data_IF_624282276750
#
_entry.id   IF_624282276750
#
_cell.length_a   1.000
_cell.length_b   1.000
_cell.length_c   1.000
_cell.angle_alpha   90.00
_cell.angle_beta   90.00
_cell.angle_gamma   90.00
#
_symmetry.space_group_name_H-M   'P 1'
#
loop_
_entity.id
_entity.type
_entity.pdbx_description
1 polymer ?
#
# COMPACT_ATOMS: atom_id res chain seq x y z
N UNK A 1 28.12 -0.81 -39.21
CA UNK A 1 27.26 -1.21 -38.85
C UNK A 1 26.38 -0.33 -37.79
N UNK A 2 25.41 0.70 -38.19
CA UNK A 2 24.74 2.07 -37.95
C UNK A 2 24.10 0.74 -36.34
N UNK A 3 24.38 1.75 -35.10
CA UNK A 3 24.01 1.42 -33.61
C UNK A 3 22.17 2.19 -34.21
N UNK A 4 21.40 0.52 -34.37
CA UNK A 4 19.73 1.06 -34.51
C UNK A 4 19.40 1.09 -33.07
N UNK A 5 19.93 1.00 -32.27
CA UNK A 5 19.08 0.86 -30.54
C UNK A 5 18.33 1.72 -30.70
N UNK A 6 18.12 3.25 -31.19
CA UNK A 6 17.44 4.44 -31.24
C UNK A 6 15.91 4.03 -31.79
N UNK A 7 15.68 2.99 -32.80
CA UNK A 7 14.58 2.65 -32.78
C UNK A 7 13.58 1.43 -32.25
N UNK A 8 14.07 1.33 -31.19
CA UNK A 8 13.58 0.70 -30.01
C UNK A 8 13.07 0.70 -29.04
N UNK A 9 11.46 1.18 -28.71
CA UNK A 9 11.43 1.59 -27.39
C UNK A 9 11.87 0.20 -26.03
N UNK A 10 11.87 0.75 -25.09
CA UNK A 10 12.04 -0.43 -23.83
C UNK A 10 10.96 -0.92 -23.64
N UNK A 11 10.71 -1.83 -23.27
CA UNK A 11 9.79 -3.08 -23.30
C UNK A 11 8.50 -2.76 -21.89
N UNK A 12 9.88 -2.20 -21.01
CA UNK A 12 9.42 -2.25 -19.49
C UNK A 12 8.90 -0.92 -19.39
N UNK A 13 9.71 0.49 -20.10
CA UNK A 13 9.31 1.76 -19.91
C UNK A 13 7.95 1.82 -20.95
N UNK A 14 7.87 1.26 -21.88
CA UNK A 14 6.28 1.21 -22.37
C UNK A 14 5.27 1.19 -21.69
N UNK A 15 5.31 -0.16 -20.70
CA UNK A 15 4.87 -0.62 -19.69
C UNK A 15 4.27 0.35 -18.72
N UNK A 16 5.36 0.89 -18.33
CA UNK A 16 5.01 2.62 -17.75
C UNK A 16 4.75 3.73 -18.14
N UNK A 17 4.55 3.85 -19.48
CA UNK A 17 3.59 4.65 -19.99
C UNK A 17 2.44 4.14 -20.65
N UNK A 18 2.14 2.94 -20.59
CA UNK A 18 0.79 2.28 -20.64
C UNK A 18 0.01 2.88 -19.28
N UNK A 19 1.18 2.25 -17.89
CA UNK A 19 0.31 2.51 -16.81
C UNK A 19 -0.37 4.52 -16.78
N UNK A 20 0.83 5.12 -16.82
CA UNK A 20 0.17 6.20 -16.95
C UNK A 20 -0.93 6.77 -17.61
N UNK A 21 -1.00 6.06 -18.99
CA UNK A 21 -2.22 6.08 -19.52
C UNK A 21 -2.98 5.75 -19.23
N UNK A 22 -3.16 4.67 -18.55
CA UNK A 22 -4.31 4.17 -17.70
C UNK A 22 -4.61 5.22 -16.19
N UNK A 23 -3.85 6.19 -15.64
CA UNK A 23 -3.95 6.71 -14.53
C UNK A 23 -4.41 8.41 -15.49
N UNK A 24 -4.20 8.26 -16.42
CA UNK A 24 -5.01 9.83 -17.03
C UNK A 24 -6.06 9.26 -17.00
N UNK A 25 -6.88 8.27 -17.33
CA UNK A 25 -8.01 8.03 -17.35
C UNK A 25 -9.35 8.13 -15.78
N UNK A 26 -8.23 8.22 -15.20
CA UNK A 26 -8.36 8.68 -13.42
C UNK A 26 -8.68 10.27 -13.35
N UNK A 27 -8.10 11.03 -14.17
CA UNK A 27 -7.26 12.60 -14.05
C UNK A 27 -8.64 12.93 -15.03
N UNK A 28 -9.50 12.29 -16.15
CA UNK A 28 -10.44 12.60 -16.84
C UNK A 28 -11.66 13.31 -16.23
N UNK A 29 -12.35 14.61 -16.60
CA UNK A 29 -13.12 14.52 -15.73
C UNK A 29 -14.62 14.74 -16.36
N UNK A 30 -14.31 14.00 -17.67
CA UNK A 30 -15.43 13.47 -18.49
C UNK A 30 -15.78 11.82 -18.21
N UNK A 31 -14.55 11.46 -17.58
CA UNK A 31 -15.01 9.86 -16.77
C UNK A 31 -16.07 10.15 -15.64
N UNK A 32 -17.11 9.59 -14.91
CA UNK A 32 -17.66 9.66 -14.04
C UNK A 32 -17.03 9.13 -12.95
N UNK A 33 -17.15 9.87 -11.86
CA UNK A 33 -16.37 10.05 -10.16
C UNK A 33 -15.92 8.49 -9.82
N UNK A 34 -16.74 7.44 -9.56
CA UNK A 34 -16.53 6.61 -9.78
C UNK A 34 -15.81 5.77 -10.20
N UNK A 35 -15.61 5.72 -11.39
CA UNK A 35 -14.85 4.68 -12.71
C UNK A 35 -13.61 5.77 -12.68
N UNK A 36 -12.93 7.34 -12.14
CA UNK A 36 -12.04 7.24 -12.02
C UNK A 36 -11.61 7.00 -10.95
N UNK A 37 -12.17 6.78 -10.41
CA UNK A 37 -11.34 6.09 -8.96
C UNK A 37 -11.14 4.82 -8.77
N UNK A 38 -11.79 4.03 -10.20
CA UNK A 38 -11.46 2.48 -10.12
C UNK A 38 -10.16 2.73 -11.19
N UNK A 39 -9.96 3.59 -11.75
CA UNK A 39 -9.06 3.62 -12.61
C UNK A 39 -7.60 3.74 -12.23
N UNK A 40 -7.74 4.61 -11.06
CA UNK A 40 -6.51 5.32 -9.76
C UNK A 40 -6.35 3.21 -9.50
N UNK A 41 -7.54 2.98 -8.65
CA UNK A 41 -6.88 1.51 -8.17
C UNK A 41 -6.43 0.59 -8.86
N UNK A 42 -6.70 0.33 -10.11
CA UNK A 42 -6.30 -0.16 -11.62
C UNK A 42 -5.05 -0.15 -11.65
N UNK A 43 -4.17 1.31 -11.80
CA UNK A 43 -3.04 1.95 -11.80
C UNK A 43 -2.30 1.21 -10.99
N UNK A 44 -2.82 0.98 -9.61
CA UNK A 44 -2.10 0.52 -8.70
C UNK A 44 -1.45 -0.80 -8.83
N UNK A 45 -2.80 -1.63 -9.13
CA UNK A 45 -2.75 -2.94 -9.41
C UNK A 45 -1.84 -3.35 -10.40
N UNK A 46 -1.68 -2.68 -11.67
CA UNK A 46 -0.59 -2.66 -12.38
C UNK A 46 0.71 -2.20 -12.30
N UNK A 47 1.02 -1.83 -11.57
CA UNK A 47 2.23 -1.37 -10.71
C UNK A 47 2.57 -2.39 -9.88
N UNK A 48 1.59 -3.07 -9.17
CA UNK A 48 2.15 -4.37 -8.32
C UNK A 48 2.56 -5.27 -9.09
N UNK A 49 1.79 -5.34 -9.98
CA UNK A 49 2.17 -6.42 -10.88
C UNK A 49 3.22 -6.60 -11.90
N UNK A 50 3.41 -5.07 -12.29
CA UNK A 50 4.85 -4.89 -12.55
C UNK A 50 6.14 -4.85 -12.01
N UNK A 51 6.07 -4.75 -10.38
CA UNK A 51 7.18 -4.66 -9.63
C UNK A 51 7.62 -6.42 -9.11
N UNK A 52 6.11 -7.61 -8.98
CA UNK A 52 6.15 -8.81 -8.58
C UNK A 52 6.98 -9.47 -9.81
N UNK A 53 6.29 -8.81 -11.39
CA UNK A 53 7.35 -9.84 -12.50
C UNK A 53 8.29 -8.81 -13.14
N UNK A 54 8.18 -8.02 -13.67
CA UNK A 54 9.32 -7.45 -14.38
C UNK A 54 10.24 -6.88 -13.43
N UNK A 55 10.44 -5.97 -12.64
CA UNK A 55 11.67 -5.55 -11.68
C UNK A 55 12.11 -6.50 -10.95
N UNK A 56 11.51 -7.85 -10.70
CA UNK A 56 11.85 -8.85 -10.03
C UNK A 56 12.81 -9.88 -10.96
N UNK A 57 12.34 -9.97 -12.32
CA UNK A 57 13.20 -10.69 -13.60
C UNK A 57 14.62 -9.53 -13.37
N UNK A 58 14.67 -8.08 -13.88
CA UNK A 58 15.42 -7.94 -13.86
C UNK A 58 16.84 -7.54 -12.65
N UNK A 59 16.57 -7.60 -11.71
CA UNK A 59 17.03 -7.04 -10.61
C UNK A 59 17.29 -8.75 -10.29
N UNK A 60 17.47 -9.84 -10.91
CA UNK A 60 17.53 -11.08 -10.83
C UNK A 60 18.81 -10.79 -11.64
N UNK A 61 18.37 -10.75 -12.96
CA UNK A 61 19.96 -9.83 -13.91
C UNK A 61 21.17 -9.53 -13.63
N UNK A 62 20.39 -8.69 -12.43
CA UNK A 62 22.05 -7.85 -12.08
C UNK A 62 22.45 -8.74 -11.14
N UNK A 63 21.75 -9.48 -10.19
CA UNK A 63 22.09 -10.47 -9.34
C UNK A 63 23.22 -11.70 -9.98
N UNK A 64 22.84 -12.04 -11.08
CA UNK A 64 23.74 -12.72 -12.04
C UNK A 64 24.58 -12.39 -12.81
N UNK A 65 25.20 -10.99 -12.26
CA UNK A 65 25.94 -10.40 -13.40
C UNK A 65 25.40 -10.44 -14.52
N UNK A 66 24.45 -10.41 -15.12
CA UNK A 66 23.65 -10.56 -16.64
C UNK A 66 24.20 -8.83 -17.14
N UNK A 67 25.16 -8.08 -17.63
CA UNK A 67 25.41 -7.04 -18.15
C UNK A 67 24.64 -6.60 -19.07
N UNK A 68 24.82 -8.01 -20.31
CA UNK A 68 24.09 -7.40 -21.89
C UNK A 68 22.97 -6.25 -21.86
N UNK A 69 23.35 -5.26 -22.18
CA UNK A 69 22.16 -4.43 -22.31
C UNK A 69 21.25 -4.96 -23.26
N UNK A 70 20.20 -4.85 -23.30
CA UNK A 70 18.60 -4.71 -24.02
C UNK A 70 18.81 -4.48 -25.57
N UNK A 71 17.52 -4.80 -26.67
CA UNK A 71 17.77 -4.21 -28.23
C UNK A 71 17.26 -2.46 -28.07
N UNK A 72 17.21 -2.12 -26.80
CA UNK A 72 17.15 -0.52 -26.81
C UNK A 72 18.74 -0.17 -26.28
N UNK A 73 19.47 -0.72 -25.97
CA UNK A 73 20.65 0.03 -25.24
C UNK A 73 21.01 0.21 -24.21
N UNK A 74 20.01 -0.18 -22.73
CA UNK A 74 20.15 -0.05 -21.72
C UNK A 74 20.70 -1.31 -21.51
N UNK A 75 21.33 -0.90 -20.15
CA UNK A 75 21.98 -2.30 -19.49
C UNK A 75 20.55 -2.76 -18.10
N UNK A 76 20.87 -3.61 -17.83
CA UNK A 76 19.80 -3.74 -16.95
C UNK A 76 19.72 -2.93 -15.66
N UNK A 77 20.82 -2.27 -14.75
CA UNK A 77 21.00 -1.54 -14.02
C UNK A 77 20.80 0.17 -14.54
N UNK A 78 20.69 0.46 -15.94
CA UNK A 78 20.26 1.66 -16.17
C UNK A 78 18.85 1.66 -16.34
N UNK A 79 18.07 0.17 -16.69
CA UNK A 79 16.65 0.07 -17.02
C UNK A 79 15.82 0.41 -15.68
N UNK A 80 16.56 -0.21 -14.86
CA UNK A 80 16.46 -0.51 -12.79
C UNK A 80 15.90 1.15 -11.97
N UNK A 81 17.39 1.80 -12.57
CA UNK A 81 17.09 3.42 -12.58
C UNK A 81 16.34 3.99 -13.43
N UNK A 82 16.32 3.83 -14.38
CA UNK A 82 15.15 4.48 -15.44
C UNK A 82 13.03 4.77 -14.55
N UNK A 83 13.18 3.18 -14.77
CA UNK A 83 12.19 2.79 -14.20
C UNK A 83 12.40 3.15 -12.57
N UNK A 84 12.75 3.22 -12.03
CA UNK A 84 12.50 4.09 -10.77
C UNK A 84 12.05 5.36 -10.80
N UNK A 85 13.05 5.97 -11.53
CA UNK A 85 12.53 7.88 -11.76
C UNK A 85 10.72 7.53 -12.20
N UNK A 86 10.61 6.74 -13.29
CA UNK A 86 9.21 7.10 -14.07
C UNK A 86 8.19 6.38 -12.51
N UNK A 87 8.55 5.66 -11.99
CA UNK A 87 7.58 5.15 -11.02
C UNK A 87 7.29 5.87 -9.63
N UNK A 88 8.75 6.64 -9.16
CA UNK A 88 7.97 7.72 -8.00
C UNK A 88 7.22 9.10 -8.82
N UNK A 89 7.53 9.16 -10.27
CA UNK A 89 6.28 10.27 -10.78
C UNK A 89 5.19 10.05 -11.08
N UNK A 90 4.99 8.56 -11.14
CA UNK A 90 3.30 7.81 -11.52
C UNK A 90 2.81 7.93 -10.21
N UNK A 91 3.55 7.40 -9.19
CA UNK A 91 2.96 7.07 -7.91
C UNK A 91 2.74 8.43 -7.07
N UNK A 92 3.53 9.54 -7.02
CA UNK A 92 3.29 11.25 -7.00
C UNK A 92 2.09 11.71 -7.58
N UNK A 93 1.83 11.37 -8.47
CA UNK A 93 0.59 11.65 -9.59
C UNK A 93 -0.47 11.21 -8.82
N UNK A 94 -0.43 9.42 -8.73
CA UNK A 94 -1.83 8.57 -8.31
C UNK A 94 -2.10 9.39 -7.07
N UNK A 95 -0.95 9.97 -5.75
CA UNK A 95 -1.38 10.30 -4.75
C UNK A 95 -2.15 11.72 -4.59
N UNK A 96 -1.95 12.51 -5.91
CA UNK A 96 -1.95 14.05 -6.30
C UNK A 96 -3.51 13.92 -6.67
N UNK A 97 -3.58 13.00 -7.29
CA UNK A 97 -5.13 12.70 -8.06
C UNK A 97 -5.86 11.81 -7.06
N UNK A 98 -5.58 11.48 -5.98
CA UNK A 98 -6.49 10.42 -5.10
C UNK A 98 -6.97 12.00 -4.02
N UNK A 99 -5.76 12.64 -3.63
CA UNK A 99 -6.07 13.74 -2.21
C UNK A 99 -6.65 14.62 -2.94
N UNK A 100 -5.81 15.42 -4.30
CA UNK A 100 -6.38 16.60 -4.53
C UNK A 100 -7.35 16.76 -5.46
N UNK A 101 -8.21 15.12 -6.43
CA UNK A 101 -9.30 15.73 -7.04
C UNK A 101 -10.29 14.94 -6.46
N UNK A 102 -9.98 13.32 -6.75
CA UNK A 102 -10.91 12.84 -6.20
C UNK A 102 -11.61 12.46 -4.76
N UNK A 103 -10.46 12.40 -3.65
CA UNK A 103 -11.55 12.51 -2.30
C UNK A 103 -12.53 13.84 -1.99
N UNK A 104 -12.14 15.11 -2.94
CA UNK A 104 -12.44 16.57 -2.45
C UNK A 104 -13.80 16.52 -3.47
N UNK A 105 -13.70 15.54 -4.36
CA UNK A 105 -15.24 15.19 -5.51
C UNK A 105 -16.17 14.49 -4.97
N UNK A 106 -15.88 13.77 -4.03
CA UNK A 106 -16.20 12.93 -3.26
C UNK A 106 -17.02 13.21 -2.39
N UNK A 107 -16.63 14.05 -1.23
CA UNK A 107 -16.64 14.74 -0.58
C UNK A 107 -18.24 15.63 -0.81
N UNK A 108 -17.93 16.19 -2.26
CA UNK A 108 -19.18 16.95 -2.69
C UNK A 108 -20.06 16.24 -2.80
N UNK A 109 -20.26 14.77 -3.45
CA UNK A 109 -21.32 14.10 -3.46
C UNK A 109 -21.74 13.33 -1.99
N UNK A 110 -21.29 13.64 -0.89
CA UNK A 110 -21.61 13.82 0.58
C UNK A 110 -20.93 12.23 0.55
N UNK A 111 -19.81 11.57 0.29
CA UNK A 111 -19.25 10.35 0.38
C UNK A 111 -17.68 11.24 1.00
N UNK A 112 -17.57 10.14 2.16
CA UNK A 112 -16.51 11.20 2.80
C UNK A 112 -16.00 10.03 3.39
N UNK A 113 -13.83 10.26 3.30
CA UNK A 113 -13.44 8.89 4.92
C UNK A 113 -13.08 10.17 5.54
N UNK A 114 -13.09 9.67 6.73
CA UNK A 114 -13.15 10.42 7.68
C UNK A 114 -11.53 10.15 8.29
N UNK A 115 -11.25 11.41 8.43
CA UNK A 115 -9.90 11.21 9.86
C UNK A 115 -10.32 11.58 11.26
N UNK A 116 -9.25 11.04 12.00
CA UNK A 116 -9.70 11.22 12.98
C UNK A 116 -10.44 12.19 14.06
N UNK A 117 -9.35 13.50 13.35
CA UNK A 117 -10.26 15.13 13.78
C UNK A 117 -11.50 14.72 13.62
N UNK A 118 -12.34 14.04 12.64
CA UNK A 118 -13.34 14.66 12.09
C UNK A 118 -14.39 13.57 13.06
N UNK A 119 -13.84 12.69 13.80
CA UNK A 119 -14.72 11.37 14.91
C UNK A 119 -15.58 12.41 15.70
N UNK A 120 -16.71 12.50 15.56
CA UNK A 120 -17.54 12.54 17.04
C UNK A 120 -17.59 11.45 18.09
N UNK A 121 -17.59 11.80 19.32
CA UNK A 121 -18.02 11.00 20.44
C UNK A 121 -18.77 9.65 20.02
N UNK A 122 -20.00 9.49 19.29
CA UNK A 122 -20.26 8.85 18.71
C UNK A 122 -19.90 7.37 17.95
N UNK A 123 -19.26 8.51 17.20
CA UNK A 123 -18.15 7.51 16.05
C UNK A 123 -17.14 7.08 16.36
N UNK A 124 -16.47 7.36 17.91
CA UNK A 124 -15.45 7.44 18.37
C UNK A 124 -15.62 6.27 19.08
N UNK A 125 -16.65 6.51 19.94
CA UNK A 125 -17.22 4.95 20.34
C UNK A 125 -17.50 3.71 19.54
N UNK A 126 -18.46 3.79 18.51
CA UNK A 126 -18.76 2.93 17.92
C UNK A 126 -17.39 2.17 16.88
N UNK A 127 -16.64 2.83 16.55
CA UNK A 127 -14.81 2.52 16.23
C UNK A 127 -14.74 1.84 17.27
N UNK A 128 -14.58 2.40 18.12
CA UNK A 128 -13.53 1.73 19.46
C UNK A 128 -14.22 0.38 19.58
N UNK A 129 -15.50 0.43 19.94
CA UNK A 129 -16.51 -0.58 19.94
C UNK A 129 -16.64 -2.18 18.54
N UNK A 130 -16.07 -1.54 17.55
CA UNK A 130 -15.85 -2.15 16.44
C UNK A 130 -14.12 -2.71 16.29
N UNK A 131 -13.80 -1.94 16.78
CA UNK A 131 -12.11 -2.32 16.98
C UNK A 131 -11.91 -3.55 18.47
N UNK A 132 -12.77 -3.59 19.08
CA UNK A 132 -12.74 -4.46 20.50
C UNK A 132 -13.19 -5.84 19.62
N UNK A 133 -14.56 -5.87 18.90
CA UNK A 133 -15.24 -7.16 18.90
C UNK A 133 -14.91 -7.58 17.27
N UNK A 134 -14.34 -6.66 16.45
CA UNK A 134 -13.93 -7.72 15.08
C UNK A 134 -12.71 -7.52 14.67
N UNK A 135 -11.77 -6.61 15.13
CA UNK A 135 -10.88 -6.23 14.30
C UNK A 135 -9.40 -6.41 15.17
N UNK A 136 -9.45 -6.38 16.74
CA UNK A 136 -8.92 -6.58 17.79
C UNK A 136 -8.70 -8.17 17.68
N UNK A 137 -9.67 -9.07 17.85
CA UNK A 137 -9.50 -10.92 17.74
C UNK A 137 -8.69 -11.49 16.84
N UNK A 138 -8.85 -10.72 15.43
CA UNK A 138 -7.88 -11.30 14.38
C UNK A 138 -6.81 -10.91 14.17
N UNK A 139 -6.32 -9.51 14.91
CA UNK A 139 -4.76 -8.76 15.02
C UNK A 139 -3.91 -9.61 15.11
N UNK A 140 -3.09 -10.11 14.92
CA UNK A 140 -1.67 -10.98 15.17
C UNK A 140 -0.62 -10.30 15.70
N UNK A 141 -0.41 -9.47 16.90
CA UNK A 141 0.72 -8.93 17.32
C UNK A 141 2.15 -9.71 17.49
N UNK A 142 3.01 -9.60 16.85
CA UNK A 142 4.46 -10.52 16.72
C UNK A 142 5.67 -9.50 17.04
N UNK A 143 6.01 -9.46 18.34
CA UNK A 143 7.40 -8.88 18.87
C UNK A 143 8.65 -9.30 18.51
N UNK A 144 9.23 -7.96 18.11
CA UNK A 144 10.45 -8.65 17.38
C UNK A 144 11.96 -8.54 18.62
N UNK A 145 12.48 -9.45 18.46
CA UNK A 145 13.63 -9.99 18.85
C UNK A 145 15.02 -10.14 18.32
N UNK A 146 15.92 -9.66 18.34
CA UNK A 146 17.45 -9.59 17.34
C UNK A 146 17.64 -10.96 17.41
N UNK A 147 17.28 -11.59 18.30
CA UNK A 147 17.70 -12.97 18.84
C UNK A 147 17.48 -14.05 17.62
N UNK A 148 16.20 -14.23 17.18
CA UNK A 148 15.35 -14.37 16.42
C UNK A 148 15.27 -13.83 14.92
N UNK A 149 14.90 -14.60 13.69
CA UNK A 149 14.48 -14.26 12.30
C UNK A 149 13.39 -13.36 12.15
N UNK A 150 13.38 -12.19 11.41
CA UNK A 150 12.66 -11.18 11.35
C UNK A 150 11.37 -12.01 10.68
N UNK A 151 10.03 -12.04 11.23
CA UNK A 151 8.53 -12.26 11.33
C UNK A 151 8.51 -11.89 9.79
N UNK A 152 7.74 -13.98 9.16
CA UNK A 152 7.41 -13.53 7.63
C UNK A 152 6.90 -13.01 7.07
N UNK A 153 6.72 -11.56 6.49
CA UNK A 153 5.67 -10.61 5.81
C UNK A 153 4.75 -11.21 4.20
N UNK A 154 3.68 -11.42 4.39
CA UNK A 154 2.79 -12.11 3.69
C UNK A 154 2.99 -10.66 2.21
N UNK A 155 3.00 -11.30 1.23
CA UNK A 155 2.59 -10.18 0.05
C UNK A 155 1.30 -9.50 0.32
N UNK A 156 1.80 -7.93 -0.40
CA UNK A 156 0.67 -7.48 -0.47
C UNK A 156 -0.08 -7.00 0.71
N UNK A 157 0.14 -7.82 1.89
CA UNK A 157 -0.67 -7.56 3.40
C UNK A 157 -0.20 -6.39 4.10
N UNK A 158 -1.74 -5.60 4.71
CA UNK A 158 -1.37 -4.46 5.55
C UNK A 158 -0.76 -4.88 7.04
N UNK A 159 0.41 -4.51 7.16
CA UNK A 159 0.65 -4.59 8.48
C UNK A 159 1.35 -3.48 9.05
N UNK A 160 1.26 -2.79 10.09
CA UNK A 160 1.97 -1.99 11.05
C UNK A 160 3.37 -2.50 11.94
N UNK A 161 4.36 -1.71 12.08
CA UNK A 161 5.17 -1.47 12.81
C UNK A 161 4.95 -0.98 14.26
N UNK A 162 5.25 -1.12 15.15
CA UNK A 162 4.60 -0.69 16.36
C UNK A 162 5.76 -0.56 17.32
N UNK A 163 6.40 0.81 17.51
CA UNK A 163 6.96 0.91 18.85
C UNK A 163 6.87 1.03 20.38
N UNK A 164 7.21 0.27 21.33
CA UNK A 164 6.74 0.01 22.33
C UNK A 164 7.44 0.62 23.13
N UNK A 165 7.01 1.20 24.07
CA UNK A 165 8.03 1.65 26.11
C UNK A 165 7.02 1.14 27.14
N UNK A 166 8.18 0.48 27.83
CA UNK A 166 8.02 -0.16 29.14
C UNK A 166 7.76 -1.27 29.00
N UNK A 167 7.59 -2.42 30.28
CA UNK A 167 7.52 -3.61 30.17
C UNK A 167 6.13 -4.35 29.92
N UNK A 168 6.04 -5.53 29.45
CA UNK A 168 4.78 -5.91 29.31
C UNK A 168 4.80 -6.75 30.75
N UNK A 169 3.20 -7.37 30.64
CA UNK A 169 2.97 -8.58 32.17
C UNK A 169 4.02 -9.32 32.56
N UNK A 170 5.15 -9.94 31.21
CA UNK A 170 5.91 -10.51 32.12
C UNK A 170 7.15 -10.05 32.33
N UNK A 171 7.83 -8.65 32.48
CA UNK A 171 8.63 -7.74 32.72
C UNK A 171 9.88 -7.80 31.57
N UNK A 172 9.50 -8.28 30.41
CA UNK A 172 10.22 -8.26 29.06
C UNK A 172 9.92 -6.89 28.12
N UNK A 173 11.13 -6.44 28.26
CA UNK A 173 11.56 -5.02 26.86
C UNK A 173 11.02 -5.47 25.89
N UNK A 174 10.16 -5.34 25.35
CA UNK A 174 10.04 -5.48 23.72
C UNK A 174 9.89 -4.10 22.92
N UNK A 175 10.73 -3.52 22.34
CA UNK A 175 10.97 -2.29 22.22
C UNK A 175 10.41 -2.24 20.61
N UNK A 176 10.24 -3.43 19.83
CA UNK A 176 8.98 -3.09 18.69
C UNK A 176 8.44 -4.35 18.58
N UNK A 177 7.34 -3.85 17.97
CA UNK A 177 6.26 -4.90 17.18
C UNK A 177 5.84 -5.17 15.68
N UNK A 178 5.16 -6.17 15.20
CA UNK A 178 4.57 -6.05 14.01
C UNK A 178 2.94 -6.67 14.24
N UNK A 179 2.02 -5.86 13.71
CA UNK A 179 0.99 -5.81 14.18
C UNK A 179 0.78 -6.33 12.50
N UNK A 180 -0.36 -7.44 12.30
CA UNK A 180 -0.87 -7.92 10.97
C UNK A 180 -2.13 -8.11 10.75
N UNK A 181 -2.41 -7.19 9.59
CA UNK A 181 -4.28 -7.56 9.96
C UNK A 181 -4.45 -7.93 8.14
N UNK A 182 -5.18 -8.92 8.98
CA UNK A 182 -5.64 -9.98 7.61
C UNK A 182 -6.50 -9.55 6.67
N UNK A 183 -6.22 -10.12 5.06
CA UNK A 183 -7.39 -10.13 4.06
C UNK A 183 -9.10 -9.89 4.43
N UNK A 184 -9.18 -10.69 5.52
CA UNK A 184 -10.90 -10.17 5.70
C UNK A 184 -11.48 -9.66 6.43
N UNK A 185 -10.59 -8.62 6.95
CA UNK A 185 -10.90 -7.38 7.13
C UNK A 185 -11.22 -6.61 6.03
N UNK A 186 -12.21 -5.70 5.85
CA UNK A 186 -12.83 -4.62 5.45
C UNK A 186 -11.30 -3.33 5.37
N UNK A 187 -11.04 -3.12 4.15
CA UNK A 187 -9.99 -1.60 4.09
C UNK A 187 -10.63 -0.42 4.39
N UNK A 188 -11.88 -0.19 4.43
CA UNK A 188 -12.62 0.91 4.63
C UNK A 188 -14.21 0.10 5.03
N UNK A 189 -14.74 1.16 6.21
CA UNK A 189 -15.48 0.46 7.08
C UNK A 189 -16.76 1.89 7.11
N UNK A 190 -17.86 1.51 6.24
CA UNK A 190 -19.09 2.90 6.31
C UNK A 190 -19.20 2.48 7.82
N UNK A 191 -19.55 4.00 8.33
CA UNK A 191 -20.59 4.85 9.63
C UNK A 191 -21.63 4.43 9.69
N UNK A 192 -22.50 3.79 10.51
CA UNK A 192 -23.90 3.38 10.32
C UNK A 192 -24.28 4.79 10.39
N UNK A 193 -25.34 4.93 9.98
CA UNK A 193 -26.64 5.86 9.06
C UNK A 193 -26.68 6.48 10.40
N UNK A 194 -27.44 5.67 11.63
CA UNK A 194 -27.46 5.75 12.92
C UNK A 194 -26.72 7.18 13.99
N UNK A 195 -25.59 7.14 13.28
CA UNK A 195 -24.56 7.90 13.80
C UNK A 195 -23.57 8.97 13.04
N UNK A 196 -23.85 8.17 11.66
CA UNK A 196 -23.29 9.28 10.68
C UNK A 196 -24.17 10.47 9.89
N UNK A 197 -25.62 10.14 10.05
CA UNK A 197 -26.70 11.05 9.66
C UNK A 197 -26.55 10.17 7.71
N UNK A 198 -27.40 11.58 7.44
CA UNK A 198 -28.10 11.00 5.90
C UNK A 198 -26.07 10.77 4.95
N UNK A 199 -25.30 11.38 5.17
CA UNK A 199 -23.87 10.86 4.41
C UNK A 199 -23.58 9.78 4.59
N UNK A 200 -22.52 9.32 2.95
CA UNK A 200 -21.69 8.37 3.08
C UNK A 200 -20.52 8.18 3.97
N UNK A 201 -20.73 8.13 4.71
CA UNK A 201 -19.34 8.10 5.78
C UNK A 201 -18.34 6.98 5.76
N UNK A 202 -17.30 7.39 5.88
CA UNK A 202 -16.19 5.93 5.84
C UNK A 202 -14.70 6.10 6.46
N UNK A 203 -14.40 5.31 7.47
CA UNK A 203 -13.56 4.99 8.11
C UNK A 203 -12.31 4.11 7.74
N UNK A 204 -11.21 4.36 7.43
CA UNK A 204 -9.88 3.55 6.93
C UNK A 204 -9.73 2.47 8.31
N UNK A 205 -9.38 1.10 7.98
CA UNK A 205 -8.97 0.36 8.63
C UNK A 205 -7.57 0.68 9.47
N UNK A 206 -6.77 1.04 8.22
CA UNK A 206 -4.82 1.86 9.03
C UNK A 206 -5.40 2.81 10.05
N UNK A 207 -6.47 3.70 9.95
CA UNK A 207 -6.81 4.83 11.04
C UNK A 207 -7.23 4.15 12.49
N UNK A 208 -8.12 3.07 12.03
CA UNK A 208 -8.87 2.20 13.06
C UNK A 208 -7.85 1.77 14.08
N UNK A 209 -7.05 0.94 13.16
CA UNK A 209 -5.93 -0.16 13.56
C UNK A 209 -5.01 1.03 14.67
N UNK A 210 -4.56 2.14 13.77
CA UNK A 210 -3.23 3.11 14.43
C UNK A 210 -3.88 3.58 15.95
N UNK A 211 -4.75 4.09 16.05
CA UNK A 211 -5.50 5.05 17.07
C UNK A 211 -5.64 3.54 18.00
N UNK A 212 -6.27 2.15 17.94
CA UNK A 212 -6.49 1.45 19.11
C UNK A 212 -5.44 0.52 19.26
N UNK A 213 -4.65 0.46 18.34
CA UNK A 213 -3.74 -0.53 18.38
C UNK A 213 -2.87 -1.23 19.57
N UNK A 214 -2.40 0.17 20.79
CA UNK A 214 -2.39 -0.23 22.41
C UNK A 214 -2.83 -0.84 22.93
N UNK A 215 -4.75 -1.67 22.78
CA UNK A 215 -5.21 -2.68 23.18
C UNK A 215 -4.44 -3.91 22.92
N UNK A 216 -3.67 -4.27 21.86
CA UNK A 216 -3.11 -5.43 21.35
C UNK A 216 -1.66 -5.18 22.76
N UNK A 217 -1.32 -4.83 23.65
CA UNK A 217 -0.38 -4.84 24.13
C UNK A 217 -0.16 -4.36 25.53
N UNK A 218 -0.99 -4.93 26.72
CA UNK A 218 -1.46 -4.30 27.95
C UNK A 218 -0.52 -4.45 28.77
N UNK A 219 -0.19 -2.98 29.08
CA UNK A 219 0.43 -2.95 29.91
C UNK A 219 1.46 -2.17 29.15
N UNK A 220 2.21 -1.87 27.85
CA UNK A 220 2.84 -1.40 27.20
C UNK A 220 2.02 0.20 26.79
N UNK A 221 3.26 1.08 26.42
CA UNK A 221 2.83 2.05 26.18
C UNK A 221 3.40 2.35 24.43
N UNK A 222 2.30 2.83 23.44
CA UNK A 222 2.49 3.15 21.74
C UNK A 222 3.48 3.94 21.94
N UNK A 223 4.80 4.07 21.83
CA UNK A 223 5.51 5.57 21.23
C UNK A 223 5.67 6.00 20.03
N UNK A 224 4.87 5.02 19.05
CA UNK A 224 4.68 5.05 17.43
C UNK A 224 4.14 4.15 16.81
N UNK A 225 3.48 4.20 15.68
CA UNK A 225 2.59 2.93 15.05
C UNK A 225 3.02 3.66 13.39
N UNK A 226 3.26 2.54 12.69
CA UNK A 226 3.26 3.07 11.39
C UNK A 226 3.03 1.79 10.22
N UNK A 227 2.34 2.21 9.12
CA UNK A 227 1.95 1.08 8.77
C UNK A 227 2.96 1.09 7.61
N UNK A 228 2.74 -0.53 7.23
CA UNK A 228 3.62 -0.91 5.50
C UNK A 228 3.04 -1.89 4.60
N UNK A 229 3.24 -2.21 4.02
CA UNK A 229 3.14 -3.69 2.82
C UNK A 229 4.55 -3.57 1.86
N UNK A 230 4.66 -5.13 1.58
CA UNK A 230 5.67 -5.60 0.54
C UNK A 230 5.17 -6.15 -0.22
N UNK A 231 5.77 -5.66 -1.19
CA UNK A 231 5.42 -6.80 -2.82
C UNK A 231 6.90 -7.62 -3.02
N UNK A 232 6.38 -8.82 -3.15
CA UNK A 232 7.43 -9.84 -3.47
C UNK A 232 7.11 -10.29 -4.50
N UNK A 233 8.60 -10.89 -5.28
CA UNK A 233 8.10 -11.32 -6.26
C UNK A 233 7.15 -12.38 -6.99
N UNK A 234 6.74 -12.65 -7.41
CA UNK A 234 5.75 -13.97 -7.89
C UNK A 234 7.06 -15.15 -8.35
N UNK A 235 6.75 -15.88 -7.75
CA UNK A 235 7.92 -17.77 -7.96
C UNK A 235 7.30 -18.31 -9.14
N UNK A 236 7.03 -17.19 -9.73
CA UNK A 236 6.56 -18.08 -11.79
C UNK A 236 7.51 -17.59 -12.65
N UNK A 237 8.49 -19.13 -12.36
CA UNK A 237 9.36 -19.64 -13.25
C UNK A 237 8.73 -19.57 -14.52
N UNK A 238 8.69 -18.55 -15.80
CA UNK A 238 8.56 -19.01 -16.88
C UNK A 238 9.33 -19.75 -17.44
N UNK A 239 9.41 -21.33 -17.79
CA UNK A 239 10.10 -22.14 -18.56
C UNK A 239 10.27 -21.29 -20.01
N UNK A 240 11.12 -21.17 -20.54
CA UNK A 240 10.95 -20.35 -22.07
C UNK A 240 11.82 -21.32 -23.01
N UNK A 241 11.22 -22.04 -23.95
CA UNK A 241 12.01 -23.02 -24.60
C UNK A 241 11.86 -22.17 -25.49
#
# INVERSE_FOLDING_TARGET
MTNDTQRFINRELSLLAFNHRVLKQAQDEHVPLLERLKFLCISCTNLDEFFEVRVARLKQKVELGLLSPSIDGLTPSEELAAIAKQTHDLVKQQYQTLNENILPALGQEQVNILTTAQWTDDIRRWVHQSFQQQILPVLTPIGLDPARPFPKVFNKSLNFIVHLQGKDAYKRRTRTAIVRAPRSLPRLIRVPAAIGGDNDDFVFLTTVVKQFVGEAFPGMDIASCFQFRVTRNSHLFVDEE
#
